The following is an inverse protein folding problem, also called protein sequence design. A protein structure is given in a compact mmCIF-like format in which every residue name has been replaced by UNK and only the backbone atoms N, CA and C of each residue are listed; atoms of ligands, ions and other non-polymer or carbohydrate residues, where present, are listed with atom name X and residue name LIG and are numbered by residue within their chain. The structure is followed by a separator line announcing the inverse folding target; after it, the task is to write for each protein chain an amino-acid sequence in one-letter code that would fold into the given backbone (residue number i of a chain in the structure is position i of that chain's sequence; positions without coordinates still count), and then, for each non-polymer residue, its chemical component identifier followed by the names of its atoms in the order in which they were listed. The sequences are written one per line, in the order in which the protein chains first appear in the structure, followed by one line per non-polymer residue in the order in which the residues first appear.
data_IF_546929326560
#
_entry.id   IF_546929326560
#
_cell.length_a   1.000
_cell.length_b   1.000
_cell.length_c   1.000
_cell.angle_alpha   90.00
_cell.angle_beta   90.00
_cell.angle_gamma   90.00
#
_symmetry.space_group_name_H-M   'P 1'
#
loop_
_entity.id
_entity.type
_entity.pdbx_description
1 polymer ?
#
# COMPACT_ATOMS: atom_id res chain seq x y z
N UNK A 1 -46.13 -24.63 25.36
CA UNK A 1 -44.62 -25.71 25.70
C UNK A 1 -44.40 -25.65 23.92
N UNK A 2 -43.33 -24.37 23.31
CA UNK A 2 -42.42 -24.38 22.06
C UNK A 2 -41.48 -23.65 22.59
N UNK A 3 -40.23 -24.42 23.34
CA UNK A 3 -38.85 -24.09 23.51
C UNK A 3 -38.00 -24.09 22.12
N UNK A 4 -38.68 -23.98 21.07
CA UNK A 4 -38.65 -23.60 19.11
C UNK A 4 -38.02 -21.60 19.11
N UNK A 5 -38.58 -21.25 19.87
CA UNK A 5 -38.39 -19.66 19.62
C UNK A 5 -36.94 -19.18 20.64
N UNK A 6 -35.84 -19.76 20.86
CA UNK A 6 -35.20 -19.23 21.52
C UNK A 6 -33.53 -19.66 21.64
N UNK A 7 -33.14 -20.20 19.99
CA UNK A 7 -32.18 -20.56 19.64
C UNK A 7 -32.10 -20.03 18.29
N UNK A 8 -31.94 -19.50 17.44
CA UNK A 8 -31.93 -19.04 16.17
C UNK A 8 -31.74 -16.79 16.22
N UNK A 9 -31.58 -16.99 17.38
CA UNK A 9 -30.74 -15.53 17.50
C UNK A 9 -28.78 -16.16 17.28
N UNK A 10 -28.41 -16.00 16.36
CA UNK A 10 -27.03 -16.48 15.72
C UNK A 10 -26.25 -15.68 14.48
N UNK A 11 -26.04 -14.54 14.61
CA UNK A 11 -25.15 -13.81 14.27
C UNK A 11 -24.99 -14.11 12.22
N UNK A 12 -26.00 -13.58 11.80
CA UNK A 12 -26.08 -13.12 10.02
C UNK A 12 -24.64 -11.91 10.81
N UNK A 13 -23.68 -12.99 9.86
CA UNK A 13 -22.19 -11.76 9.92
C UNK A 13 -22.61 -10.43 8.49
N UNK A 14 -22.44 -9.47 9.19
CA UNK A 14 -22.69 -8.33 8.90
C UNK A 14 -21.83 -8.33 7.46
N UNK A 15 -22.76 -8.10 6.36
CA UNK A 15 -21.54 -8.29 5.16
C UNK A 15 -21.17 -6.60 5.21
N UNK A 16 -20.21 -6.43 5.63
CA UNK A 16 -19.85 -4.99 4.94
C UNK A 16 -20.34 -4.47 3.49
N UNK A 17 -20.86 -3.46 3.16
CA UNK A 17 -21.46 -3.64 1.81
C UNK A 17 -20.08 -2.86 1.59
N UNK A 18 -19.18 -3.66 0.44
CA UNK A 18 -17.74 -3.22 -0.50
C UNK A 18 -18.75 -2.19 -1.44
N UNK A 19 -18.66 -1.03 -1.15
CA UNK A 19 -19.16 -0.19 -1.59
C UNK A 19 -17.94 1.19 -1.90
N UNK A 20 -16.56 0.37 -1.95
CA UNK A 20 -15.81 1.17 -2.31
C UNK A 20 -15.72 1.21 -3.71
N UNK A 21 -16.15 2.83 -4.13
CA UNK A 21 -15.71 2.79 -5.88
C UNK A 21 -14.65 3.03 -6.01
N UNK A 22 -14.57 1.88 -7.43
CA UNK A 22 -12.96 1.52 -7.71
C UNK A 22 -12.20 3.05 -7.74
N UNK A 23 -10.91 2.84 -8.45
CA UNK A 23 -9.93 4.16 -8.57
C UNK A 23 -10.45 4.94 -9.74
N UNK A 24 -10.94 3.93 -10.73
CA UNK A 24 -11.55 4.27 -11.89
C UNK A 24 -12.83 5.17 -12.00
N UNK A 25 -13.96 4.46 -11.03
CA UNK A 25 -15.34 5.27 -11.08
C UNK A 25 -14.65 6.51 -10.32
N UNK A 26 -14.26 6.42 -9.32
CA UNK A 26 -13.49 7.54 -8.34
C UNK A 26 -12.98 9.02 -9.88
N UNK A 27 -12.31 8.35 -10.38
CA UNK A 27 -11.60 9.29 -11.46
C UNK A 27 -12.65 9.64 -12.67
N UNK A 28 -13.75 9.01 -13.00
CA UNK A 28 -14.76 9.26 -13.67
C UNK A 28 -15.88 10.04 -13.10
N UNK A 29 -15.72 9.99 -11.89
CA UNK A 29 -16.83 10.96 -11.09
C UNK A 29 -16.31 12.18 -10.88
N UNK A 30 -14.78 12.57 -10.96
CA UNK A 30 -13.96 13.79 -11.15
C UNK A 30 -14.44 14.25 -12.47
N UNK A 31 -14.27 13.56 -13.52
CA UNK A 31 -14.26 13.81 -14.83
C UNK A 31 -15.31 14.29 -15.07
N UNK A 32 -16.93 13.97 -14.28
CA UNK A 32 -18.33 14.27 -14.92
C UNK A 32 -18.34 15.43 -13.56
N UNK A 33 -17.93 15.67 -12.75
CA UNK A 33 -17.75 16.88 -12.32
C UNK A 33 -17.09 18.64 -12.84
N UNK A 34 -15.69 18.26 -13.19
CA UNK A 34 -15.09 19.38 -13.84
C UNK A 34 -15.75 19.20 -14.92
N UNK A 35 -16.65 18.36 -16.12
CA UNK A 35 -17.00 19.08 -17.26
C UNK A 35 -18.44 19.33 -16.79
N UNK A 36 -19.21 19.40 -15.88
CA UNK A 36 -20.38 20.09 -15.10
C UNK A 36 -20.25 21.80 -15.29
N UNK A 37 -18.94 22.08 -14.84
CA UNK A 37 -18.83 23.43 -14.89
C UNK A 37 -19.16 24.56 -16.06
N UNK A 38 -20.29 24.59 -16.51
CA UNK A 38 -20.58 25.35 -17.81
C UNK A 38 -19.77 27.08 -17.43
N UNK A 39 -18.93 27.11 -18.28
CA UNK A 39 -18.04 28.56 -18.18
C UNK A 39 -18.73 29.63 -18.88
N UNK A 40 -18.86 30.46 -18.17
CA UNK A 40 -19.96 31.89 -18.71
C UNK A 40 -18.68 32.68 -19.55
N UNK A 41 -19.55 32.72 -20.78
CA UNK A 41 -18.79 33.92 -21.78
C UNK A 41 -17.58 34.54 -21.52
N UNK A 42 -18.17 35.04 -20.38
CA UNK A 42 -16.88 36.02 -19.80
C UNK A 42 -16.08 35.93 -19.25
N UNK A 43 -16.07 34.75 -18.61
CA UNK A 43 -15.31 33.44 -18.07
C UNK A 43 -14.44 33.17 -18.57
N UNK A 44 -14.63 32.45 -19.71
CA UNK A 44 -13.41 31.89 -21.15
C UNK A 44 -12.66 33.01 -21.67
N UNK A 45 -13.02 34.80 -22.02
CA UNK A 45 -12.84 35.72 -22.48
C UNK A 45 -11.61 36.01 -21.23
N UNK A 46 -12.00 36.21 -20.00
CA UNK A 46 -11.39 36.20 -18.86
C UNK A 46 -9.79 35.67 -19.12
N UNK A 47 -9.99 34.31 -19.36
CA UNK A 47 -8.73 33.11 -19.45
C UNK A 47 -8.14 33.39 -20.82
N UNK A 48 -8.99 33.77 -21.77
CA UNK A 48 -7.94 34.34 -23.03
C UNK A 48 -6.67 35.11 -22.90
N UNK A 49 -7.56 36.00 -22.22
CA UNK A 49 -7.24 37.50 -21.73
C UNK A 49 -5.65 37.20 -21.00
N UNK A 50 -6.05 36.57 -19.93
CA UNK A 50 -5.22 36.40 -18.69
C UNK A 50 -4.03 35.09 -19.26
N UNK A 51 -4.22 34.14 -20.57
CA UNK A 51 -3.12 33.60 -20.53
C UNK A 51 -2.61 34.07 -21.61
N UNK A 52 -2.87 34.70 -22.56
CA UNK A 52 -2.20 35.85 -23.73
C UNK A 52 -1.54 36.92 -22.80
N UNK A 53 -2.13 37.45 -21.82
CA UNK A 53 -1.18 38.43 -21.16
C UNK A 53 -0.05 38.09 -19.93
N UNK A 54 -0.14 36.48 -19.43
CA UNK A 54 1.06 36.10 -19.02
C UNK A 54 1.86 35.09 -19.54
N UNK A 55 2.08 35.50 -21.13
CA UNK A 55 2.95 34.59 -21.64
C UNK A 55 4.21 35.64 -22.50
N UNK A 56 5.07 34.78 -22.34
CA UNK A 56 6.95 35.43 -22.88
C UNK A 56 6.34 35.94 -24.48
N UNK A 57 5.92 35.76 -24.97
CA UNK A 57 5.66 36.08 -26.55
C UNK A 57 4.91 37.24 -26.27
N UNK A 58 3.51 37.93 -25.57
CA UNK A 58 3.17 38.68 -25.38
C UNK A 58 4.06 40.03 -24.96
N UNK A 59 4.73 39.67 -24.33
CA UNK A 59 5.59 41.03 -23.41
C UNK A 59 6.89 41.67 -24.75
N UNK A 60 7.31 40.64 -25.32
CA UNK A 60 8.08 41.06 -26.62
C UNK A 60 7.14 41.64 -27.48
N UNK A 61 6.00 41.33 -28.11
CA UNK A 61 5.20 42.01 -29.10
C UNK A 61 4.83 43.11 -28.66
N UNK A 62 4.60 43.11 -27.08
CA UNK A 62 4.33 44.63 -26.17
C UNK A 62 5.52 45.82 -26.54
N UNK A 63 6.93 45.01 -26.09
CA UNK A 63 7.73 46.05 -26.47
C UNK A 63 8.43 46.33 -27.48
N UNK A 64 8.65 45.35 -28.60
CA UNK A 64 8.48 45.90 -29.83
C UNK A 64 7.31 46.74 -30.78
N UNK A 65 6.42 46.91 -29.91
CA UNK A 65 5.69 47.71 -30.55
C UNK A 65 5.55 49.41 -29.73
N UNK A 66 5.73 49.42 -28.25
CA UNK A 66 6.24 50.63 -28.10
C UNK A 66 7.51 51.32 -28.65
N UNK A 67 8.83 50.38 -28.86
CA UNK A 67 10.06 50.18 -29.85
C UNK A 67 10.23 51.25 -30.89
N UNK A 68 8.78 50.52 -31.53
CA UNK A 68 8.35 50.93 -32.99
C UNK A 68 7.60 52.53 -33.17
N UNK A 69 6.81 52.61 -32.44
CA UNK A 69 5.59 54.08 -31.90
C UNK A 69 6.92 54.78 -31.52
N UNK A 70 8.22 54.56 -30.29
CA UNK A 70 9.42 55.41 -30.25
C UNK A 70 9.53 56.00 -31.43
N UNK A 71 10.35 55.08 -32.21
CA UNK A 71 11.05 55.15 -33.24
C UNK A 71 10.29 55.71 -34.11
N UNK A 72 9.26 55.73 -34.28
CA UNK A 72 8.04 56.11 -35.33
C UNK A 72 7.73 57.74 -35.11
N UNK A 73 7.77 58.01 -34.35
CA UNK A 73 7.28 59.53 -33.58
C UNK A 73 8.89 60.15 -33.45
N UNK A 74 10.25 59.60 -33.29
CA UNK A 74 11.25 60.16 -33.11
C UNK A 74 12.41 60.98 -34.32
N UNK A 75 11.49 59.72 -35.91
CA UNK A 75 12.20 60.34 -37.14
C UNK A 75 12.11 61.53 -37.52
N UNK A 76 13.45 62.09 -37.96
CA UNK A 76 13.40 63.32 -38.22
C UNK A 76 12.79 63.50 -39.89
N UNK A 77 11.51 63.90 -40.13
CA UNK A 77 10.93 64.35 -41.42
C UNK A 77 9.42 63.75 -41.47
N UNK A 78 8.94 63.40 -40.26
CA UNK A 78 7.78 62.61 -40.49
C UNK A 78 6.55 63.58 -39.33
N UNK A 79 5.57 64.30 -39.88
CA UNK A 79 5.00 64.93 -39.02
C UNK A 79 4.85 64.40 -37.26
N UNK A 80 4.87 64.52 -36.20
CA UNK A 80 4.94 64.61 -34.94
C UNK A 80 3.75 64.38 -34.58
N UNK A 81 3.13 63.14 -34.57
CA UNK A 81 1.57 62.97 -34.47
C UNK A 81 1.80 62.79 -32.93
N UNK A 82 2.91 62.55 -32.03
CA UNK A 82 3.10 62.33 -30.57
C UNK A 82 4.44 63.12 -30.08
N UNK A 83 4.00 64.23 -29.77
CA UNK A 83 5.23 64.82 -29.55
C UNK A 83 6.19 64.41 -28.40
N UNK A 84 7.03 64.52 -27.68
CA UNK A 84 7.22 64.45 -26.36
C UNK A 84 6.96 65.22 -25.60
N UNK A 85 5.93 64.55 -24.43
CA UNK A 85 6.38 63.31 -23.32
C UNK A 85 4.89 62.58 -24.23
N UNK A 86 4.67 62.14 -25.56
CA UNK A 86 4.09 60.53 -25.60
C UNK A 86 2.78 60.67 -24.68
N UNK A 87 2.15 61.68 -25.05
CA UNK A 87 0.92 61.69 -24.04
C UNK A 87 -0.22 60.76 -24.52
N UNK A 88 -0.42 60.47 -25.82
CA UNK A 88 -0.98 59.34 -26.16
C UNK A 88 -0.99 58.16 -25.77
N UNK A 89 0.43 57.40 -26.25
CA UNK A 89 0.99 56.63 -26.02
C UNK A 89 0.84 55.99 -24.60
N UNK A 90 1.25 56.75 -23.42
CA UNK A 90 0.77 56.71 -21.71
C UNK A 90 -0.52 57.00 -21.90
N UNK A 91 -1.65 57.54 -22.17
CA UNK A 91 -3.04 57.24 -22.06
C UNK A 91 -3.40 55.82 -22.16
N UNK A 92 -2.54 55.12 -22.85
CA UNK A 92 -3.73 53.45 -23.68
C UNK A 92 -2.78 53.03 -22.67
N UNK A 93 -1.56 53.31 -22.31
CA UNK A 93 -0.68 52.36 -21.95
C UNK A 93 -0.93 52.23 -20.37
N UNK A 94 -1.80 53.11 -19.41
CA UNK A 94 -2.28 53.42 -18.35
C UNK A 94 -3.83 52.76 -18.19
N UNK A 95 -4.51 52.59 -19.21
CA UNK A 95 -5.72 52.41 -19.36
C UNK A 95 -5.48 51.02 -19.63
N UNK A 96 -4.87 50.05 -20.66
CA UNK A 96 -4.37 48.93 -20.63
C UNK A 96 -3.98 48.01 -18.98
N UNK A 97 -3.16 49.10 -18.33
CA UNK A 97 -2.72 48.19 -16.88
C UNK A 97 -4.01 48.22 -15.98
N UNK A 98 -4.82 48.78 -16.04
CA UNK A 98 -5.63 49.67 -15.18
C UNK A 98 -6.77 48.00 -15.38
N UNK A 99 -6.95 47.77 -16.77
CA UNK A 99 -7.87 46.77 -16.98
C UNK A 99 -7.42 45.42 -17.09
N UNK A 100 -6.08 45.32 -16.88
CA UNK A 100 -5.66 43.96 -16.65
C UNK A 100 -5.28 43.48 -15.48
N UNK A 101 -5.02 44.31 -14.47
CA UNK A 101 -5.10 43.89 -13.03
C UNK A 101 -6.30 43.14 -12.50
N UNK A 102 -7.75 43.45 -12.77
CA UNK A 102 -8.77 42.95 -12.89
C UNK A 102 -9.15 41.60 -13.33
N UNK A 103 -8.57 41.50 -14.43
CA UNK A 103 -8.40 40.48 -15.18
C UNK A 103 -7.79 39.42 -14.87
N UNK A 104 -6.88 39.32 -14.92
CA UNK A 104 -5.47 38.48 -14.53
C UNK A 104 -5.74 38.05 -12.81
N UNK A 105 -6.66 39.27 -11.88
CA UNK A 105 -7.19 39.01 -10.56
C UNK A 105 -8.66 37.49 -10.94
N UNK A 106 -8.88 37.93 -11.55
CA UNK A 106 -10.53 36.91 -11.80
C UNK A 106 -10.29 35.60 -12.18
N UNK A 107 -9.35 35.91 -13.16
CA UNK A 107 -8.67 34.37 -13.68
C UNK A 107 -7.87 33.59 -12.41
N UNK A 108 -7.43 34.44 -11.66
CA UNK A 108 -6.48 33.91 -10.76
C UNK A 108 -7.22 33.07 -9.58
N UNK A 109 -8.62 34.06 -9.41
CA UNK A 109 -9.31 33.48 -7.76
C UNK A 109 -9.97 32.41 -8.59
N UNK A 110 -10.30 32.21 -10.05
CA UNK A 110 -10.84 30.96 -10.80
C UNK A 110 -9.83 29.68 -10.77
N UNK A 111 -8.88 30.22 -10.94
CA UNK A 111 -7.48 28.97 -10.99
C UNK A 111 -7.57 28.67 -9.66
N UNK A 112 -7.08 29.23 -8.57
CA UNK A 112 -7.01 28.88 -7.16
C UNK A 112 -8.39 28.10 -6.67
N UNK A 113 -9.50 28.36 -6.97
CA UNK A 113 -11.05 27.55 -6.67
C UNK A 113 -10.63 25.88 -7.60
N UNK A 114 -10.48 25.82 -8.65
CA UNK A 114 -10.41 24.94 -9.23
C UNK A 114 -9.19 24.16 -8.63
N UNK A 115 -8.42 24.51 -8.01
CA UNK A 115 -6.90 23.97 -7.57
C UNK A 115 -7.22 23.64 -5.92
N UNK A 116 -8.25 24.18 -5.04
CA UNK A 116 -8.50 23.99 -4.22
C UNK A 116 -9.07 22.82 -4.57
N UNK A 117 -10.58 22.46 -5.18
CA UNK A 117 -11.07 21.40 -5.95
C UNK A 117 -10.57 20.24 -5.89
N UNK A 118 -9.82 20.01 -6.58
CA UNK A 118 -8.65 19.35 -7.18
C UNK A 118 -8.42 18.75 -5.65
N UNK A 119 -7.48 19.74 -4.97
CA UNK A 119 -7.00 19.07 -4.02
C UNK A 119 -7.59 18.87 -2.58
N UNK A 120 -8.72 19.10 -2.27
CA UNK A 120 -9.68 18.11 -1.46
C UNK A 120 -10.23 17.00 -2.16
N UNK A 121 -10.08 16.97 -3.26
CA UNK A 121 -10.49 15.67 -4.18
C UNK A 121 -9.48 14.64 -3.85
N UNK A 122 -8.34 14.77 -4.23
CA UNK A 122 -7.42 14.12 -4.11
C UNK A 122 -6.91 13.78 -2.68
N UNK A 123 -7.21 14.98 -1.88
CA UNK A 123 -6.60 14.88 -0.43
C UNK A 123 -7.41 12.93 -0.17
N UNK A 124 -8.97 13.02 -0.29
CA UNK A 124 -10.33 12.16 -0.10
C UNK A 124 -9.68 10.73 -0.91
N UNK A 125 -8.97 10.85 -2.28
CA UNK A 125 -8.77 9.47 -2.74
C UNK A 125 -7.76 9.05 -1.73
N UNK A 126 -6.98 9.85 -1.39
CA UNK A 126 -5.61 9.38 -0.63
C UNK A 126 -6.07 8.82 0.72
N UNK A 127 -7.24 9.15 1.78
CA UNK A 127 -7.62 8.84 2.82
C UNK A 127 -8.06 7.64 2.31
N UNK A 128 -9.11 7.32 1.49
CA UNK A 128 -9.70 6.10 0.98
C UNK A 128 -8.82 5.40 0.86
N UNK A 129 -7.59 5.18 -0.12
CA UNK A 129 -6.63 4.62 -0.39
C UNK A 129 -5.60 3.77 0.59
N UNK A 130 -5.30 4.74 1.85
CA UNK A 130 -4.79 4.25 2.97
C UNK A 130 -6.15 3.42 4.05
N UNK A 131 -7.44 3.64 4.07
CA UNK A 131 -7.74 2.71 4.86
C UNK A 131 -7.74 1.17 4.26
N UNK A 132 -8.57 1.54 2.68
CA UNK A 132 -7.84 0.47 1.78
C UNK A 132 -6.53 -0.42 2.18
N UNK A 133 -5.89 0.07 1.89
CA UNK A 133 -4.04 -0.71 2.63
C UNK A 133 -4.47 -0.81 3.95
N UNK A 134 -5.52 -0.49 4.91
CA UNK A 134 -5.11 -0.89 5.98
C UNK A 134 -5.86 -2.16 6.10
N UNK A 135 -7.54 -1.84 6.08
CA UNK A 135 -8.42 -3.42 5.37
C UNK A 135 -7.53 -4.32 5.21
N UNK A 136 -6.69 -4.48 4.21
CA UNK A 136 -5.91 -5.02 3.08
C UNK A 136 -4.61 -6.01 4.31
N UNK A 137 -4.42 -5.18 5.17
CA UNK A 137 -3.09 -5.68 6.18
C UNK A 137 -4.06 -6.48 7.22
N UNK A 138 -5.37 -5.89 7.60
CA UNK A 138 -5.91 -6.62 8.49
C UNK A 138 -6.52 -7.76 8.01
N UNK A 139 -7.04 -8.11 6.27
CA UNK A 139 -7.19 -9.02 5.81
C UNK A 139 -5.99 -10.45 5.69
N UNK A 140 -4.79 -9.98 5.71
CA UNK A 140 -3.70 -10.50 5.25
C UNK A 140 -3.50 -10.91 6.74
N UNK A 141 -2.96 -10.38 7.39
CA UNK A 141 -3.02 -10.59 9.19
C UNK A 141 -3.43 -12.03 9.72
N UNK A 142 -4.87 -11.74 9.29
CA UNK A 142 -6.17 -12.55 9.44
C UNK A 142 -5.91 -14.02 9.09
N UNK A 143 -5.19 -13.93 7.85
CA UNK A 143 -5.04 -15.23 7.00
C UNK A 143 -3.63 -15.79 7.43
N UNK A 144 -2.90 -15.03 7.76
CA UNK A 144 -1.19 -15.91 8.35
C UNK A 144 -1.87 -16.46 10.07
N UNK A 145 -2.37 -15.83 10.51
CA UNK A 145 -3.11 -16.68 11.82
C UNK A 145 -3.94 -17.35 11.66
N UNK A 146 -5.09 -17.48 10.53
CA UNK A 146 -5.62 -18.96 10.01
C UNK A 146 -4.37 -19.90 9.58
N UNK A 147 -3.28 -19.38 9.12
CA UNK A 147 -2.27 -20.77 8.32
C UNK A 147 -1.23 -21.36 9.49
N UNK A 148 -1.12 -20.36 10.34
CA UNK A 148 -0.11 -20.91 11.89
C UNK A 148 -1.10 -21.29 12.58
N UNK A 149 -2.28 -21.62 12.89
CA UNK A 149 -3.48 -22.06 13.38
C UNK A 149 -3.32 -23.31 12.80
N UNK A 150 -3.25 -24.14 11.60
CA UNK A 150 -3.49 -25.02 10.75
C UNK A 150 -1.82 -25.74 11.15
N UNK A 151 -0.84 -25.19 10.63
CA UNK A 151 0.66 -25.85 10.91
C UNK A 151 0.67 -26.23 11.98
N UNK A 152 0.06 -24.91 13.21
CA UNK A 152 0.24 -25.42 14.83
C UNK A 152 -0.66 -27.07 15.01
N UNK A 153 -1.85 -26.90 14.86
CA UNK A 153 -2.82 -28.73 14.47
C UNK A 153 -1.93 -29.19 13.96
N UNK A 154 -1.33 -29.27 12.98
CA UNK A 154 -0.37 -30.53 12.07
C UNK A 154 0.64 -30.63 12.87
N UNK A 155 1.21 -30.04 13.09
CA UNK A 155 2.48 -30.34 14.45
C UNK A 155 1.97 -31.13 15.58
N UNK A 156 0.88 -30.70 16.04
CA UNK A 156 0.58 -31.14 17.80
C UNK A 156 -0.25 -32.64 17.12
N UNK A 157 -0.84 -33.13 15.86
CA UNK A 157 -0.75 -34.77 15.06
C UNK A 157 0.09 -34.98 15.09
N UNK A 158 1.02 -34.93 14.36
CA UNK A 158 2.36 -35.41 14.56
C UNK A 158 2.99 -35.72 15.93
N UNK A 159 3.29 -35.31 17.26
CA UNK A 159 3.15 -35.27 18.12
C UNK A 159 2.52 -36.31 18.87
N UNK A 160 1.33 -36.41 18.71
CA UNK A 160 0.21 -37.61 18.95
C UNK A 160 0.62 -38.52 18.64
N UNK A 161 0.81 -38.71 17.19
CA UNK A 161 1.07 -39.67 16.38
C UNK A 161 2.65 -40.43 16.78
N UNK A 162 3.85 -39.72 17.05
CA UNK A 162 4.92 -39.76 17.22
C UNK A 162 4.57 -40.82 19.15
N UNK A 163 3.82 -40.27 19.42
CA UNK A 163 3.66 -40.74 20.75
C UNK A 163 2.97 -41.88 21.20
N UNK A 164 1.81 -41.89 20.02
CA UNK A 164 0.89 -43.36 20.57
C UNK A 164 2.25 -44.09 19.53
N UNK A 165 3.11 -44.51 18.35
CA UNK A 165 4.35 -44.69 18.02
C UNK A 165 4.74 -45.56 19.02
N UNK A 166 5.68 -44.16 19.86
CA UNK A 166 6.34 -44.72 20.86
C UNK A 166 5.48 -45.48 21.88
N UNK A 167 4.37 -45.46 22.35
CA UNK A 167 3.38 -46.07 23.45
C UNK A 167 3.13 -47.88 22.94
N UNK A 168 3.34 -47.83 21.63
CA UNK A 168 3.08 -49.26 21.14
C UNK A 168 4.54 -50.05 20.80
N UNK A 169 5.05 -48.73 20.64
CA UNK A 169 6.57 -49.67 20.10
C UNK A 169 7.39 -50.34 21.71
N UNK A 170 7.31 -49.58 22.38
CA UNK A 170 8.36 -49.83 23.75
C UNK A 170 7.36 -50.98 24.26
N UNK A 171 6.53 -51.28 24.48
CA UNK A 171 5.68 -52.47 25.16
C UNK A 171 6.46 -53.54 24.25
N UNK A 172 6.39 -53.29 22.99
CA UNK A 172 7.06 -54.77 22.19
C UNK A 172 8.07 -54.67 22.01
N UNK A 173 9.40 -53.55 22.08
CA UNK A 173 10.63 -53.87 22.08
C UNK A 173 10.71 -54.54 23.65
N UNK A 174 10.25 -54.04 24.85
CA UNK A 174 10.25 -54.53 26.12
C UNK A 174 9.69 -56.44 26.20
N UNK A 175 8.88 -56.83 25.09
CA UNK A 175 8.20 -58.41 24.99
C UNK A 175 9.41 -59.07 24.61
N UNK A 176 9.61 -58.12 23.08
CA UNK A 176 10.91 -59.07 22.49
C UNK A 176 12.20 -59.14 23.69
N UNK A 177 12.24 -58.39 24.44
CA UNK A 177 13.53 -58.68 25.55
C UNK A 177 12.91 -59.73 26.29
N UNK A 178 11.92 -59.31 26.91
CA UNK A 178 11.87 -60.96 27.55
C UNK A 178 11.86 -61.93 26.59
N UNK A 179 11.15 -62.45 25.77
CA UNK A 179 11.07 -63.67 24.86
C UNK A 179 12.75 -64.67 25.20
N UNK A 180 13.82 -63.46 24.60
CA UNK A 180 14.85 -63.24 24.76
C UNK A 180 15.67 -63.93 25.77
N UNK A 181 15.03 -63.68 27.02
CA UNK A 181 15.33 -64.19 28.37
C UNK A 181 14.50 -65.29 28.55
N UNK A 182 13.53 -65.98 27.50
CA UNK A 182 13.13 -67.26 28.17
C UNK A 182 13.59 -68.35 26.89
N UNK A 183 14.31 -67.92 26.03
CA UNK A 183 15.16 -68.51 25.30
C UNK A 183 16.47 -69.00 25.88
N UNK A 184 16.64 -68.47 27.01
CA UNK A 184 18.00 -68.99 27.79
C UNK A 184 17.74 -69.93 28.70
N UNK A 185 16.41 -70.50 28.85
CA UNK A 185 15.61 -71.22 29.56
C UNK A 185 15.31 -72.60 29.05
N UNK A 186 15.82 -72.82 27.92
CA UNK A 186 16.11 -74.72 27.25
C UNK A 186 16.97 -74.97 28.18
N UNK A 187 16.88 -75.71 29.43
CA UNK A 187 18.13 -76.72 29.82
C UNK A 187 18.70 -77.41 29.01
N UNK A 188 19.62 -77.09 28.26
CA UNK A 188 20.16 -78.44 27.92
C UNK A 188 21.51 -78.38 28.74
N UNK A 189 21.62 -79.58 29.69
CA UNK A 189 22.18 -80.38 30.69
C UNK A 189 23.26 -80.80 29.34
N UNK A 190 24.27 -79.63 29.14
CA UNK A 190 25.77 -80.23 28.46
C UNK A 190 26.34 -80.78 29.56
N UNK A 191 26.56 -81.85 28.89
CA UNK A 191 28.09 -83.29 29.43
C UNK A 191 28.93 -82.20 29.01
N UNK A 192 30.01 -81.89 30.36
CA UNK A 192 31.46 -81.21 29.95
C UNK A 192 31.57 -79.84 29.63
N UNK A 193 31.73 -79.26 30.91
CA UNK A 193 32.64 -78.48 31.01
C UNK A 193 33.58 -77.42 30.27
N UNK A 194 32.53 -76.59 29.59
CA UNK A 194 33.08 -75.50 28.50
C UNK A 194 31.89 -74.33 28.92
N UNK A 195 32.79 -72.77 29.50
CA UNK A 195 32.07 -71.77 29.57
C UNK A 195 32.16 -71.20 28.24
N UNK A 196 31.09 -70.17 27.21
CA UNK A 196 31.24 -69.89 25.94
C UNK A 196 30.68 -68.26 26.86
N UNK A 197 31.72 -67.30 26.52
CA UNK A 197 31.82 -66.31 26.51
C UNK A 197 31.01 -65.39 25.45
N UNK A 198 29.92 -64.57 25.85
CA UNK A 198 29.48 -63.88 24.90
C UNK A 198 29.52 -62.40 25.24
N UNK A 199 30.37 -61.73 24.38
CA UNK A 199 30.51 -60.31 24.40
C UNK A 199 28.86 -59.93 23.85
N UNK A 200 28.69 -59.05 24.83
CA UNK A 200 27.35 -58.54 24.30
C UNK A 200 27.27 -56.74 25.23
N UNK A 201 28.29 -55.56 24.95
CA UNK A 201 28.79 -54.61 25.33
C UNK A 201 28.08 -53.61 23.94
N UNK A 202 27.09 -52.61 24.46
CA UNK A 202 26.86 -52.25 23.57
C UNK A 202 26.34 -50.60 24.36
N UNK A 203 26.80 -50.52 25.12
CA UNK A 203 26.72 -49.04 25.86
C UNK A 203 28.07 -48.19 25.10
N UNK A 204 27.30 -47.30 24.45
CA UNK A 204 28.38 -46.55 23.77
C UNK A 204 27.79 -46.27 22.43
N UNK A 205 26.95 -45.65 22.24
CA UNK A 205 26.47 -44.88 21.08
C UNK A 205 25.51 -43.31 21.21
N UNK A 206 25.27 -43.39 22.47
CA UNK A 206 24.11 -42.29 23.07
C UNK A 206 24.76 -41.09 23.52
N UNK A 207 26.09 -41.17 23.44
CA UNK A 207 27.06 -39.80 23.75
C UNK A 207 27.50 -38.97 23.03
N UNK A 208 27.58 -39.73 21.40
CA UNK A 208 28.87 -38.62 20.01
C UNK A 208 27.42 -37.83 19.48
N UNK A 209 26.34 -37.99 19.73
CA UNK A 209 24.97 -37.30 19.05
C UNK A 209 24.57 -35.73 19.60
N UNK A 210 25.01 -35.63 21.19
CA UNK A 210 24.56 -34.57 21.97
C UNK A 210 25.78 -33.48 21.90
N UNK A 211 26.52 -33.00 20.43
CA UNK A 211 27.30 -32.17 20.50
C UNK A 211 26.94 -31.04 19.19
N UNK A 212 25.71 -31.64 18.77
CA UNK A 212 26.11 -30.72 17.43
C UNK A 212 24.77 -29.82 17.55
N UNK A 213 23.67 -29.93 18.73
CA UNK A 213 22.53 -28.95 18.35
C UNK A 213 22.08 -28.66 19.71
N UNK A 214 22.80 -27.44 19.97
CA UNK A 214 22.19 -26.28 21.36
C UNK A 214 23.07 -25.00 20.53
N UNK A 215 22.47 -23.78 20.60
CA UNK A 215 22.03 -23.09 19.57
C UNK A 215 22.76 -21.92 20.07
N UNK A 216 23.10 -20.97 18.33
CA UNK A 216 23.07 -19.35 17.97
C UNK A 216 21.83 -18.72 18.27
N UNK A 217 21.77 -18.49 19.60
CA UNK A 217 21.64 -17.47 20.22
C UNK A 217 22.75 -16.30 21.33
N UNK A 218 23.52 -15.86 20.05
CA UNK A 218 24.12 -14.62 20.37
C UNK A 218 23.45 -13.41 20.54
N UNK A 219 22.86 -12.72 21.39
CA UNK A 219 22.53 -10.85 21.41
C UNK A 219 24.13 -10.11 21.26
N UNK A 220 24.25 -9.37 19.79
CA UNK A 220 25.60 -8.28 19.65
C UNK A 220 24.80 -7.39 20.02
N UNK A 221 25.17 -6.50 20.80
CA UNK A 221 25.13 -4.91 21.29
C UNK A 221 25.02 -4.13 19.49
#
# INVERSE_FOLDING_TARGET
MNQKKLLSNSAEPQTMKTSTPSLKELSNQQKLQSESKTQTRGQHLADLLAAKVGSWSFLTVQTTILAGWVGFNVMPGVPHWDEQPFILLNLVFSFASAYTAPIVLMSQNRQSDIEREKNEYDHEVNRQAAQNIELLHEKMDSLQAQQLKELTQIVKKQQHSLDEIKASVLPVLEKQQQSLKEIKVVDNKFPNGYSVYLPFNVERQAEDNIKDFQPLIRLEK
#
